data_IF_224359941609
#
_entry.id   IF_224359941609
#
_cell.length_a   1.000
_cell.length_b   1.000
_cell.length_c   1.000
_cell.angle_alpha   90.00
_cell.angle_beta   90.00
_cell.angle_gamma   90.00
#
_symmetry.space_group_name_H-M   'P 1'
#
loop_
_entity.id
_entity.type
_entity.pdbx_description
1 polymer ?
#
# COMPACT_ATOMS: atom_id res chain seq x y z
N UNK A 1 -19.46 14.20 -10.05
CA UNK A 1 -19.28 12.90 -10.42
C UNK A 1 -18.71 13.40 -12.25
N UNK A 2 -17.43 12.37 -12.37
CA UNK A 2 -16.95 13.03 -14.16
C UNK A 2 -17.35 11.86 -15.06
N UNK A 3 -17.41 12.17 -16.31
CA UNK A 3 -18.15 11.19 -17.33
C UNK A 3 -16.90 10.93 -18.17
N UNK A 4 -16.26 9.06 -18.42
CA UNK A 4 -15.15 8.91 -19.48
C UNK A 4 -16.22 8.32 -20.45
N UNK A 5 -15.72 8.33 -21.86
CA UNK A 5 -16.00 8.48 -22.67
C UNK A 5 -14.99 7.30 -23.42
N UNK A 6 -14.85 6.10 -23.58
CA UNK A 6 -13.67 5.35 -24.12
C UNK A 6 -14.26 4.09 -25.27
N UNK A 7 -13.19 4.66 -26.46
CA UNK A 7 -13.79 3.39 -27.55
C UNK A 7 -12.74 2.02 -27.03
N UNK A 8 -13.60 1.05 -26.98
CA UNK A 8 -13.65 -0.25 -26.99
C UNK A 8 -14.19 -1.26 -27.91
N UNK A 9 -13.18 -1.93 -28.30
CA UNK A 9 -12.98 -3.20 -29.32
C UNK A 9 -14.72 -3.70 -28.94
N UNK A 10 -15.25 -3.75 -30.64
CA UNK A 10 -17.06 -4.48 -29.82
C UNK A 10 -16.67 -5.80 -29.34
N UNK A 11 -16.14 -7.05 -29.71
CA UNK A 11 -15.74 -8.10 -29.15
C UNK A 11 -15.87 -8.44 -27.76
N UNK A 12 -14.72 -7.48 -26.96
CA UNK A 12 -13.99 -7.16 -26.07
C UNK A 12 -15.42 -6.27 -24.75
N UNK A 13 -16.12 -5.31 -25.64
CA UNK A 13 -17.32 -4.79 -24.82
C UNK A 13 -18.19 -5.83 -24.65
N UNK A 14 -18.40 -7.12 -25.84
CA UNK A 14 -19.58 -8.18 -25.63
C UNK A 14 -19.49 -8.83 -24.41
N UNK A 15 -17.54 -9.22 -24.53
CA UNK A 15 -17.10 -10.23 -23.78
C UNK A 15 -17.86 -9.55 -22.34
N UNK A 16 -17.00 -8.22 -21.61
CA UNK A 16 -16.82 -7.81 -20.53
C UNK A 16 -18.25 -7.76 -19.82
N UNK A 17 -18.97 -7.52 -21.24
CA UNK A 17 -20.70 -7.39 -20.76
C UNK A 17 -21.11 -8.43 -20.09
N UNK A 18 -20.90 -9.52 -20.58
CA UNK A 18 -21.38 -11.08 -20.44
C UNK A 18 -20.82 -11.70 -18.90
N UNK A 19 -19.63 -11.02 -18.81
CA UNK A 19 -18.66 -11.47 -17.77
C UNK A 19 -19.64 -10.57 -16.17
N UNK A 20 -19.65 -8.69 -16.67
CA UNK A 20 -19.96 -8.36 -16.03
C UNK A 20 -21.54 -9.03 -15.60
N UNK A 21 -22.28 -9.32 -16.05
CA UNK A 21 -24.01 -10.05 -16.58
C UNK A 21 -24.19 -11.48 -15.47
N UNK A 22 -23.04 -11.56 -15.71
CA UNK A 22 -23.10 -13.42 -14.99
C UNK A 22 -22.40 -13.46 -13.22
N UNK A 23 -21.86 -11.77 -13.45
CA UNK A 23 -21.53 -11.63 -11.66
C UNK A 23 -22.39 -10.67 -11.32
N UNK A 24 -23.76 -10.49 -11.80
CA UNK A 24 -24.72 -9.57 -11.47
C UNK A 24 -24.30 -8.06 -11.04
N UNK A 25 -23.04 -7.35 -11.65
CA UNK A 25 -22.92 -6.21 -11.78
C UNK A 25 -22.58 -5.31 -13.09
N UNK A 26 -23.11 -4.22 -13.03
CA UNK A 26 -23.03 -2.93 -14.13
C UNK A 26 -21.27 -3.41 -14.91
N UNK A 27 -20.99 -3.21 -16.23
CA UNK A 27 -19.85 -3.17 -16.55
C UNK A 27 -19.26 -1.90 -15.89
N UNK A 28 -20.06 -0.72 -16.24
CA UNK A 28 -20.07 0.80 -15.45
C UNK A 28 -19.23 0.51 -14.03
N UNK A 29 -19.63 -0.55 -13.10
CA UNK A 29 -19.68 -0.73 -12.00
C UNK A 29 -18.01 -1.52 -12.08
N UNK A 30 -17.68 -1.94 -12.86
CA UNK A 30 -16.53 -3.24 -13.23
C UNK A 30 -15.64 -2.26 -13.27
N UNK A 31 -15.72 -1.48 -14.26
CA UNK A 31 -14.54 -0.57 -14.45
C UNK A 31 -14.36 0.50 -13.10
N UNK A 32 -15.44 1.39 -12.63
CA UNK A 32 -15.28 1.96 -11.48
C UNK A 32 -14.38 1.48 -10.39
N UNK A 33 -14.81 -0.09 -10.50
CA UNK A 33 -13.83 -0.80 -9.25
C UNK A 33 -12.64 -0.93 -9.34
N UNK A 34 -12.35 -1.37 -11.04
CA UNK A 34 -11.05 -1.20 -11.03
C UNK A 34 -10.15 0.14 -11.45
N UNK A 35 -10.78 0.84 -11.82
CA UNK A 35 -10.01 2.87 -11.33
C UNK A 35 -9.73 3.22 -10.37
N UNK A 36 -10.50 2.63 -9.07
CA UNK A 36 -10.56 2.56 -7.86
C UNK A 36 -9.19 2.13 -7.24
N UNK A 37 -9.32 0.60 -7.60
CA UNK A 37 -8.02 -0.15 -7.26
C UNK A 37 -6.76 0.04 -8.03
N UNK A 38 -6.82 0.81 -9.14
CA UNK A 38 -5.94 0.86 -9.81
C UNK A 38 -5.07 2.67 -9.15
N UNK A 39 -6.20 3.81 -8.80
CA UNK A 39 -5.49 5.03 -8.09
C UNK A 39 -5.06 4.00 -6.56
N UNK A 40 -5.65 3.63 -5.88
CA UNK A 40 -5.62 2.96 -4.73
C UNK A 40 -3.50 2.24 -4.44
N UNK A 41 -3.73 1.64 -5.63
CA UNK A 41 -2.64 0.75 -5.57
C UNK A 41 -1.18 1.79 -5.28
N UNK A 42 -1.18 2.92 -6.44
CA UNK A 42 -0.37 3.86 -6.01
C UNK A 42 -0.19 4.63 -4.73
N UNK A 43 -1.40 4.94 -4.29
CA UNK A 43 -1.41 5.28 -3.10
C UNK A 43 -0.86 4.93 -2.24
N UNK A 44 -1.37 3.78 -1.56
CA UNK A 44 -0.61 2.98 -1.02
C UNK A 44 1.03 2.95 -0.70
N UNK A 45 1.55 2.73 -2.10
CA UNK A 45 3.13 2.35 -1.92
C UNK A 45 3.36 4.01 -1.65
N UNK A 46 2.86 4.87 -2.20
CA UNK A 46 3.65 6.27 -1.45
C UNK A 46 3.33 6.61 -0.20
N UNK A 47 2.54 6.26 0.54
CA UNK A 47 1.88 6.67 1.68
C UNK A 47 2.79 5.43 2.59
N UNK A 48 3.27 4.34 2.55
CA UNK A 48 3.66 3.71 2.97
C UNK A 48 5.83 4.12 2.99
N UNK A 49 5.97 4.45 1.50
CA UNK A 49 7.20 5.56 1.58
C UNK A 49 7.40 6.54 2.59
N UNK A 50 6.36 7.43 2.46
CA UNK A 50 6.05 8.46 2.70
C UNK A 50 6.35 8.06 4.90
N UNK A 51 5.39 7.40 4.88
CA UNK A 51 5.54 6.48 6.32
C UNK A 51 6.82 5.82 7.12
N UNK A 52 7.20 5.75 6.19
CA UNK A 52 8.91 4.82 6.43
C UNK A 52 9.47 6.02 6.38
N UNK A 53 10.13 7.11 5.60
CA UNK A 53 10.79 8.15 5.50
C UNK A 53 10.37 8.81 7.01
N UNK A 54 9.27 9.20 7.29
CA UNK A 54 8.84 9.20 9.03
C UNK A 54 9.65 8.91 10.00
N UNK A 55 9.33 7.44 9.83
CA UNK A 55 10.04 6.78 11.09
C UNK A 55 11.29 6.66 11.24
N UNK A 56 12.07 6.75 10.15
CA UNK A 56 13.49 7.09 9.78
C UNK A 56 14.08 8.17 10.35
N UNK A 57 13.65 9.39 9.86
CA UNK A 57 13.86 10.74 10.65
C UNK A 57 13.64 10.45 12.28
N UNK A 58 12.48 9.95 13.30
CA UNK A 58 12.24 9.82 14.32
C UNK A 58 13.30 9.15 14.84
N UNK A 59 13.77 7.63 13.75
CA UNK A 59 14.82 7.20 14.54
C UNK A 59 16.39 7.94 14.89
N UNK A 60 16.49 8.40 14.05
CA UNK A 60 17.89 9.03 13.40
C UNK A 60 17.74 10.56 13.96
N UNK A 61 16.60 10.97 14.20
CA UNK A 61 16.59 12.11 15.61
C UNK A 61 16.95 11.44 16.93
N UNK A 62 16.70 10.18 17.09
CA UNK A 62 16.69 9.38 18.76
C UNK A 62 17.95 9.24 18.55
N UNK A 63 18.68 8.44 17.78
CA UNK A 63 20.14 8.45 17.75
C UNK A 63 20.96 9.23 17.09
N UNK A 64 20.53 10.55 16.77
CA UNK A 64 21.61 11.82 16.41
C UNK A 64 22.75 11.77 17.38
N UNK A 65 22.69 11.50 18.23
CA UNK A 65 24.12 11.65 19.76
C UNK A 65 24.39 10.50 19.69
N UNK A 66 24.36 9.35 19.48
CA UNK A 66 24.62 8.05 19.95
C UNK A 66 25.64 7.57 18.63
N UNK A 67 27.23 7.72 19.11
CA UNK A 67 28.39 7.51 18.51
C UNK A 67 28.40 6.07 17.97
N UNK A 68 28.48 5.99 16.80
CA UNK A 68 28.76 4.69 16.04
C UNK A 68 27.22 3.83 15.42
N UNK A 69 27.61 2.74 14.26
CA UNK A 69 26.53 2.06 14.31
C UNK A 69 25.91 1.27 15.25
N UNK A 70 24.36 0.91 15.15
CA UNK A 70 24.11 0.74 16.24
C UNK A 70 24.87 -0.83 16.44
N UNK A 71 25.91 -1.30 16.22
CA UNK A 71 26.53 -2.32 16.79
C UNK A 71 26.01 -3.82 16.22
N UNK A 72 26.77 -4.81 16.61
CA UNK A 72 26.09 -5.89 16.23
C UNK A 72 25.07 -6.11 17.47
N UNK A 73 23.64 -6.50 17.03
CA UNK A 73 22.69 -6.94 17.43
C UNK A 73 22.63 -8.69 17.93
N UNK A 74 22.72 -9.28 19.49
CA UNK A 74 22.42 -10.62 19.22
C UNK A 74 20.65 -10.66 19.18
N UNK A 75 20.08 -11.88 18.97
CA UNK A 75 18.68 -11.58 19.16
C UNK A 75 18.55 -11.73 20.74
N UNK A 76 19.28 -12.19 21.23
CA UNK A 76 19.25 -12.80 23.01
C UNK A 76 18.91 -11.32 23.72
N UNK A 77 20.04 -10.25 23.15
CA UNK A 77 19.74 -8.62 23.64
C UNK A 77 18.78 -7.92 23.48
N UNK A 78 17.92 -8.71 21.87
CA UNK A 78 17.01 -7.68 21.86
C UNK A 78 15.73 -8.16 22.80
N UNK A 79 15.82 -9.60 23.06
CA UNK A 79 14.75 -10.38 24.20
C UNK A 79 14.73 -9.64 25.48
N UNK A 80 15.70 -9.30 25.77
CA UNK A 80 16.06 -9.27 27.30
C UNK A 80 15.85 -7.69 27.63
N UNK A 81 16.25 -6.84 26.34
CA UNK A 81 15.88 -5.52 26.38
C UNK A 81 14.17 -5.17 26.53
N UNK A 82 13.58 -6.55 25.84
CA UNK A 82 11.91 -6.61 25.69
C UNK A 82 11.51 -6.95 27.09
N UNK A 83 12.04 -7.57 27.76
CA UNK A 83 11.63 -8.09 29.22
C UNK A 83 11.84 -7.21 29.94
N UNK A 84 12.81 -6.75 30.04
CA UNK A 84 13.35 -5.21 31.24
C UNK A 84 12.43 -4.56 30.82
N UNK A 85 11.69 -4.18 29.92
CA UNK A 85 10.92 -2.97 29.90
C UNK A 85 9.19 -3.13 30.31
N UNK A 86 9.04 -4.65 30.44
CA UNK A 86 7.68 -4.69 31.45
C UNK A 86 7.81 -5.54 32.90
N UNK A 87 8.75 -5.08 33.26
CA UNK A 87 9.36 -5.02 34.74
C UNK A 87 9.31 -3.71 35.67
#
# INVERSE_FOLDING_TARGET
>A
MKNLTISVPDDLYRQARSKAAAAEISLSRVVQDFLARWASEERSRAELVARLDVLFAESDGRDRDKPGSAGPFSREEVYAARLDRFR
#
